data_IF_267434177188
#
_entry.id   IF_267434177188
#
_cell.length_a   1.000
_cell.length_b   1.000
_cell.length_c   1.000
_cell.angle_alpha   90.00
_cell.angle_beta   90.00
_cell.angle_gamma   90.00
#
_symmetry.space_group_name_H-M   'P 1'
#
loop_
_entity.id
_entity.type
_entity.pdbx_description
1 polymer ?
#
# COMPACT_ATOMS: atom_id res chain seq x y z
N UNK A 1 0.78 7.46 16.62
CA UNK A 1 0.37 6.04 16.12
C UNK A 1 0.51 5.91 14.68
N UNK A 2 0.74 4.70 14.17
CA UNK A 2 1.06 4.81 12.62
C UNK A 2 0.49 4.34 11.47
N UNK A 3 0.19 4.98 10.54
CA UNK A 3 -0.77 4.69 9.43
C UNK A 3 0.05 2.94 9.00
N UNK A 4 -0.60 2.52 8.00
CA UNK A 4 -0.16 1.62 7.17
C UNK A 4 -0.34 1.78 5.69
N UNK A 5 0.32 1.40 4.80
CA UNK A 5 0.73 1.77 3.30
C UNK A 5 0.86 0.69 2.90
N UNK A 6 0.24 0.56 1.32
CA UNK A 6 -0.42 -0.37 0.51
C UNK A 6 0.44 0.09 -0.90
N UNK A 7 1.48 -0.47 -1.21
CA UNK A 7 2.34 0.17 -2.37
C UNK A 7 1.99 -1.09 -3.64
N UNK A 8 1.14 -0.31 -4.79
CA UNK A 8 0.92 -1.10 -6.17
C UNK A 8 1.98 -0.76 -7.22
N UNK A 9 2.57 -1.61 -7.76
CA UNK A 9 3.43 -1.59 -9.05
C UNK A 9 2.62 -2.22 -10.15
N UNK A 10 2.69 -1.69 -11.39
CA UNK A 10 1.85 -1.87 -12.31
C UNK A 10 2.99 -2.31 -13.80
N UNK A 11 3.05 -3.26 -14.36
CA UNK A 11 3.84 -3.55 -15.54
C UNK A 11 3.11 -2.43 -16.39
N UNK A 12 4.67 -2.03 -17.18
CA UNK A 12 4.13 -1.02 -18.59
C UNK A 12 3.26 -1.13 -19.08
N UNK A 13 3.16 -2.63 -19.52
CA UNK A 13 2.29 -3.23 -20.77
C UNK A 13 1.24 -2.83 -20.00
N UNK A 14 0.70 -3.78 -18.92
CA UNK A 14 -0.63 -3.68 -17.97
C UNK A 14 -0.82 -1.69 -18.15
N UNK A 15 -0.22 -1.35 -17.37
CA UNK A 15 -0.51 0.39 -17.13
C UNK A 15 -1.16 1.14 -17.94
N UNK A 16 -0.07 0.90 -19.59
CA UNK A 16 -1.09 1.38 -21.02
C UNK A 16 -2.23 0.51 -21.48
N UNK A 17 -2.79 -0.83 -21.01
CA UNK A 17 -3.63 -1.81 -21.38
C UNK A 17 -4.60 -0.83 -20.48
N UNK A 18 -4.54 -1.20 -19.22
CA UNK A 18 -5.76 -0.69 -18.48
C UNK A 18 -6.36 0.89 -18.73
N UNK A 19 -5.32 1.76 -18.92
CA UNK A 19 -5.31 2.94 -18.90
C UNK A 19 -6.13 3.40 -20.47
N UNK A 20 -5.97 2.43 -21.31
CA UNK A 20 -6.72 2.65 -22.93
C UNK A 20 -7.93 1.86 -22.53
N UNK A 21 -8.30 1.30 -21.61
CA UNK A 21 -9.84 0.41 -21.48
C UNK A 21 -10.26 1.00 -20.54
N UNK A 22 -10.03 2.09 -20.30
CA UNK A 22 -10.64 3.62 -19.12
C UNK A 22 -11.06 2.55 -17.90
N UNK A 23 -10.08 1.66 -17.14
CA UNK A 23 -10.19 0.74 -15.75
C UNK A 23 -9.69 1.96 -15.07
N UNK A 24 -10.22 1.82 -13.49
CA UNK A 24 -9.44 2.29 -12.43
C UNK A 24 -9.03 1.49 -11.50
N UNK A 25 -8.37 2.05 -10.41
CA UNK A 25 -7.47 0.87 -9.39
C UNK A 25 -7.97 1.15 -7.97
N UNK A 26 -8.81 -0.27 -7.78
CA UNK A 26 -9.91 0.04 -6.63
C UNK A 26 -8.97 -0.62 -5.37
N UNK A 27 -9.79 -0.38 -4.58
CA UNK A 27 -9.10 -0.62 -3.06
C UNK A 27 -10.43 -1.04 -2.02
N UNK A 28 -10.18 -2.26 -1.47
CA UNK A 28 -11.79 -2.33 -0.46
C UNK A 28 -11.02 -3.08 0.80
N UNK A 29 -11.98 -2.37 1.64
CA UNK A 29 -11.19 -3.24 3.47
C UNK A 29 -12.11 -4.21 3.47
N UNK A 30 -11.53 -5.50 3.98
CA UNK A 30 -12.06 -6.40 4.69
C UNK A 30 -13.31 -5.98 6.08
N UNK A 31 -14.35 -5.91 6.48
CA UNK A 31 -15.31 -5.93 7.56
C UNK A 31 -16.08 -7.73 7.32
N UNK A 32 -16.03 -8.27 8.82
CA UNK A 32 -16.91 -9.66 8.78
C UNK A 32 -16.50 -10.54 7.83
N UNK A 33 -15.04 -10.91 7.35
CA UNK A 33 -15.18 -11.28 6.36
C UNK A 33 -15.13 -11.02 5.30
N UNK A 34 -16.02 -10.03 4.38
CA UNK A 34 -16.28 -9.29 3.40
C UNK A 34 -15.60 -8.50 3.38
N UNK A 35 -15.87 -8.31 1.16
CA UNK A 35 -15.29 -7.11 0.99
C UNK A 35 -16.79 -6.42 0.32
N UNK A 36 -17.04 -5.51 1.16
CA UNK A 36 -18.60 -5.18 0.15
C UNK A 36 -18.65 -3.78 -0.50
N UNK A 37 -17.65 -2.58 -0.43
CA UNK A 37 -17.66 -1.35 -0.87
C UNK A 37 -16.46 -1.00 -1.62
N UNK A 38 -16.07 -0.25 -2.51
CA UNK A 38 -14.79 0.36 -3.01
C UNK A 38 -14.56 1.41 -1.85
N UNK A 39 -13.22 1.39 -1.74
CA UNK A 39 -13.08 2.40 -0.25
C UNK A 39 -12.39 3.27 -0.93
N UNK A 40 -11.28 3.15 -1.81
CA UNK A 40 -10.51 4.14 -2.29
C UNK A 40 -10.16 4.07 -3.77
N UNK A 41 -9.90 4.76 -4.68
CA UNK A 41 -9.93 4.26 -6.28
C UNK A 41 -8.49 5.44 -6.57
N UNK A 42 -7.94 4.67 -7.77
CA UNK A 42 -7.13 5.84 -8.84
C UNK A 42 -7.96 6.15 -10.04
N UNK A 43 -7.87 6.64 -10.93
CA UNK A 43 -8.65 6.25 -12.01
C UNK A 43 -7.42 6.70 -12.92
N UNK A 44 -7.97 6.25 -14.25
CA UNK A 44 -6.96 6.32 -15.40
C UNK A 44 -6.11 7.20 -15.83
N UNK A 45 -6.76 8.43 -15.98
CA UNK A 45 -6.61 9.92 -16.10
C UNK A 45 -6.80 11.07 -14.97
N UNK A 46 -5.31 11.73 -15.26
CA UNK A 46 -5.52 12.55 -13.80
C UNK A 46 -6.69 13.83 -14.22
N UNK A 47 -6.84 13.90 -13.38
CA UNK A 47 -7.89 15.44 -12.70
C UNK A 47 -7.79 16.08 -11.72
N UNK A 48 -8.52 17.33 -11.68
CA UNK A 48 -8.17 18.35 -10.70
C UNK A 48 -7.84 17.72 -9.28
N UNK A 49 -8.85 17.11 -9.07
CA UNK A 49 -9.56 16.80 -7.51
C UNK A 49 -8.86 15.25 -7.57
N UNK A 50 -8.38 14.31 -8.62
CA UNK A 50 -7.90 12.81 -8.27
C UNK A 50 -7.06 12.39 -9.07
N UNK A 51 -5.60 12.26 -9.02
CA UNK A 51 -4.51 11.65 -9.68
C UNK A 51 -5.27 10.48 -10.09
N UNK A 52 -4.31 10.46 -10.83
CA UNK A 52 -4.64 8.94 -11.79
C UNK A 52 -3.50 7.83 -11.03
N UNK A 53 -3.86 6.42 -11.85
CA UNK A 53 -2.83 5.59 -11.12
C UNK A 53 -1.52 5.64 -12.65
N UNK A 54 -0.02 5.24 -11.31
CA UNK A 54 0.65 5.48 -12.40
C UNK A 54 1.44 3.98 -12.00
N UNK A 55 2.89 4.07 -12.46
CA UNK A 55 3.46 3.16 -12.33
C UNK A 55 3.60 2.31 -10.74
N UNK A 56 4.24 3.20 -9.94
CA UNK A 56 3.77 3.11 -8.65
C UNK A 56 2.96 3.79 -8.16
N UNK A 57 1.93 3.36 -7.34
CA UNK A 57 0.97 3.81 -6.38
C UNK A 57 1.22 3.60 -4.91
N UNK A 58 0.29 4.35 -4.17
CA UNK A 58 0.67 4.32 -3.13
C UNK A 58 -0.65 4.68 -2.17
N UNK A 59 -1.24 3.67 -1.23
CA UNK A 59 -2.82 3.69 -0.66
C UNK A 59 -2.34 4.19 0.96
N UNK A 60 -2.67 5.32 1.51
CA UNK A 60 -2.48 5.36 2.73
C UNK A 60 -3.39 5.35 3.52
N UNK A 61 -3.43 4.02 4.62
CA UNK A 61 -4.38 3.99 5.31
C UNK A 61 -4.00 4.43 6.82
N UNK A 62 -4.96 5.75 7.31
CA UNK A 62 -4.75 6.26 8.74
C UNK A 62 -5.58 5.54 9.54
N UNK A 63 -5.00 5.07 10.85
CA UNK A 63 -5.37 4.44 11.45
C UNK A 63 -6.99 4.93 12.20
N UNK A 64 -7.81 3.87 11.52
CA UNK A 64 -9.34 4.32 11.65
C UNK A 64 -9.54 4.60 12.82
N UNK A 65 -9.97 5.98 13.23
CA UNK A 65 -11.37 6.22 13.99
C UNK A 65 -12.73 5.52 12.58
N UNK A 66 -13.53 4.65 13.04
CA UNK A 66 -14.80 4.66 12.23
C UNK A 66 -15.98 5.40 12.78
N UNK A 67 -16.62 5.34 11.78
CA UNK A 67 -18.32 6.16 12.61
C UNK A 67 -19.43 4.58 11.91
N UNK A 68 -20.70 4.72 12.17
CA UNK A 68 -21.48 3.84 12.55
C UNK A 68 -22.18 4.30 11.56
N UNK A 69 -23.15 3.98 10.82
CA UNK A 69 -24.34 4.29 10.31
C UNK A 69 -25.13 3.26 9.84
N UNK A 70 -26.72 3.23 9.20
CA UNK A 70 -27.36 2.20 8.70
C UNK A 70 -28.50 2.46 7.77
N UNK A 71 -28.50 1.65 6.85
CA UNK A 71 -29.29 1.80 5.33
C UNK A 71 -30.63 1.46 5.67
N UNK A 72 -31.55 1.50 5.17
CA UNK A 72 -33.27 1.34 5.07
C UNK A 72 -33.85 0.30 3.67
N UNK A 73 -32.98 0.39 2.98
CA UNK A 73 -33.27 0.00 1.32
C UNK A 73 -32.17 -1.44 1.51
N UNK A 74 -33.33 -2.32 1.08
CA UNK A 74 -32.25 -3.75 0.61
C UNK A 74 -31.37 -3.13 -0.91
N UNK A 75 -30.54 -3.18 -0.29
CA UNK A 75 -28.79 -3.67 -1.04
C UNK A 75 -29.34 -4.89 -1.57
N UNK A 76 -28.86 -4.99 -2.85
CA UNK A 76 -28.97 -5.83 -3.56
C UNK A 76 -27.87 -6.04 -4.26
N UNK A 77 -27.12 -7.21 -4.61
CA UNK A 77 -25.91 -7.31 -5.50
C UNK A 77 -26.24 -6.60 -7.38
N UNK A 78 -25.23 -5.81 -7.54
CA UNK A 78 -24.88 -4.89 -8.40
C UNK A 78 -26.14 -3.33 -8.37
N UNK A 79 -26.18 -3.41 -6.86
CA UNK A 79 -26.52 -1.98 -6.33
C UNK A 79 -25.50 -1.18 -6.81
N UNK A 80 -25.61 -0.40 -6.93
CA UNK A 80 -23.85 0.58 -7.23
C UNK A 80 -24.31 1.97 -6.12
N UNK A 81 -25.58 1.77 -5.73
CA UNK A 81 -25.66 3.37 -4.45
C UNK A 81 -26.67 2.50 -3.29
N UNK A 82 -26.05 2.99 -2.21
CA UNK A 82 -26.73 2.98 -0.75
C UNK A 82 -26.91 4.35 -0.16
N UNK A 83 -27.90 4.51 0.49
CA UNK A 83 -28.10 5.95 1.03
C UNK A 83 -28.18 5.27 2.88
N UNK A 84 -27.55 5.88 3.81
CA UNK A 84 -27.25 6.22 4.93
C UNK A 84 -28.67 6.77 5.04
N UNK A 85 -29.57 6.04 6.37
CA UNK A 85 -30.72 6.95 6.90
C UNK A 85 -30.65 7.59 8.18
N UNK A 86 -29.81 7.41 8.95
CA UNK A 86 -29.58 8.05 10.38
C UNK A 86 -28.36 9.02 10.18
N UNK A 87 -28.03 9.84 11.27
CA UNK A 87 -27.03 10.61 11.43
C UNK A 87 -25.39 9.84 11.52
N UNK A 88 -24.43 9.72 11.53
CA UNK A 88 -23.43 8.65 11.70
C UNK A 88 -23.02 9.06 13.10
N UNK A 89 -22.60 7.82 13.39
CA UNK A 89 -21.74 7.55 15.19
C UNK A 89 -20.69 7.58 14.92
N UNK A 90 -19.73 7.89 15.68
CA UNK A 90 -18.14 8.12 15.73
C UNK A 90 -18.01 6.96 16.76
N UNK A 91 -17.28 5.72 16.56
CA UNK A 91 -17.15 4.96 17.30
C UNK A 91 -15.73 4.30 17.34
N UNK A 92 -14.88 3.61 18.02
CA UNK A 92 -13.54 2.79 17.96
C UNK A 92 -14.07 1.59 18.25
N UNK A 93 -12.91 0.71 17.81
CA UNK A 93 -12.74 -0.89 18.53
C UNK A 93 -12.91 -1.01 19.79
N UNK A 94 -13.72 -1.86 20.14
CA UNK A 94 -14.07 -2.56 21.34
C UNK A 94 -15.14 -1.28 21.96
N UNK A 95 -16.02 -0.74 21.08
CA UNK A 95 -17.22 0.00 22.03
C UNK A 95 -18.23 -0.78 21.32
N UNK A 96 -19.26 -0.31 21.93
CA UNK A 96 -20.93 -0.55 21.54
C UNK A 96 -21.45 0.59 21.48
N UNK A 97 -22.39 0.85 20.44
CA UNK A 97 -23.56 1.50 19.88
C UNK A 97 -25.11 1.09 20.42
N UNK A 98 -25.82 1.84 20.34
CA UNK A 98 -27.47 1.51 20.78
C UNK A 98 -28.13 2.28 19.71
N UNK A 99 -28.79 1.64 18.60
CA UNK A 99 -29.63 2.34 17.57
C UNK A 99 -31.38 1.59 17.98
N UNK A 100 -31.58 3.51 18.55
CA UNK A 100 -33.20 3.15 19.23
C UNK A 100 -34.07 2.96 18.06
N UNK A 101 -35.12 2.73 18.94
CA UNK A 101 -36.57 2.51 18.13
C UNK A 101 -36.93 3.91 17.09
N UNK A 102 -36.15 4.99 17.48
CA UNK A 102 -36.88 6.16 16.43
C UNK A 102 -35.50 6.31 15.41
N UNK A 103 -34.78 4.96 15.26
CA UNK A 103 -33.41 5.63 14.11
C UNK A 103 -32.37 6.09 14.59
N UNK A 104 -32.04 6.97 15.87
CA UNK A 104 -30.99 7.51 16.13
C UNK A 104 -29.81 6.41 17.20
N UNK A 105 -28.95 6.87 16.93
CA UNK A 105 -27.87 6.57 17.23
C UNK A 105 -27.02 6.86 18.73
N UNK A 106 -27.35 6.09 19.60
CA UNK A 106 -26.97 6.55 20.99
C UNK A 106 -25.36 7.02 21.04
N UNK A 107 -24.52 7.53 22.05
CA UNK A 107 -23.04 7.63 21.71
C UNK A 107 -22.34 6.25 22.29
N UNK A 108 -21.09 6.12 21.71
CA UNK A 108 -20.69 4.89 21.98
C UNK A 108 -20.32 4.80 23.29
N UNK A 109 -20.34 3.87 24.13
CA UNK A 109 -20.02 3.00 25.60
C UNK A 109 -18.63 1.96 24.96
N UNK A 110 -18.05 1.61 26.53
CA UNK A 110 -16.74 0.93 26.42
C UNK A 110 -16.94 -0.48 26.88
N UNK A 111 -17.93 -0.35 26.55
CA UNK A 111 -18.60 -2.29 26.77
C UNK A 111 -17.92 -3.35 25.88
N UNK A 112 -17.72 -2.99 24.72
CA UNK A 112 -17.63 -4.06 23.62
C UNK A 112 -16.96 -5.05 23.55
N UNK A 113 -16.42 -5.58 22.56
CA UNK A 113 -15.62 -6.65 22.41
C UNK A 113 -14.12 -6.08 21.95
N UNK A 114 -12.72 -6.45 22.21
CA UNK A 114 -12.02 -5.55 21.74
C UNK A 114 -11.55 -6.18 19.92
N UNK A 115 -11.45 -5.39 19.35
CA UNK A 115 -11.58 -5.58 18.07
C UNK A 115 -12.80 -5.26 16.94
N UNK A 116 -13.94 -5.57 17.78
CA UNK A 116 -15.25 -5.33 17.19
C UNK A 116 -15.38 -3.90 17.47
N UNK A 117 -16.63 -3.74 16.66
CA UNK A 117 -17.60 -2.77 16.71
C UNK A 117 -19.06 -3.17 17.08
N UNK A 118 -19.80 -2.92 18.32
CA UNK A 118 -20.88 -3.85 18.73
C UNK A 118 -22.24 -2.64 18.12
N UNK A 119 -23.03 -3.34 17.56
CA UNK A 119 -24.71 -2.27 17.32
C UNK A 119 -25.50 -3.16 18.09
N UNK A 120 -26.07 -2.43 19.10
CA UNK A 120 -27.38 -2.88 19.57
C UNK A 120 -28.40 -2.19 19.07
N UNK A 121 -29.39 -3.51 18.25
CA UNK A 121 -30.40 -2.69 17.26
C UNK A 121 -31.47 -2.67 17.91
N UNK A 122 -32.31 -1.37 18.22
CA UNK A 122 -33.58 -1.62 18.35
C UNK A 122 -34.94 -1.03 17.19
N UNK A 123 -34.03 -0.90 16.47
CA UNK A 123 -34.69 -0.43 14.98
C UNK A 123 -35.83 -1.78 14.30
N UNK A 124 -37.05 -1.33 14.22
CA UNK A 124 -37.79 -2.37 13.46
C UNK A 124 -37.31 -2.01 11.62
N UNK A 125 -38.04 -3.12 11.04
CA UNK A 125 -37.57 -3.18 9.85
C UNK A 125 -36.41 -3.25 8.60
N UNK A 126 -35.41 -3.79 10.11
CA UNK A 126 -34.43 -4.50 9.42
C UNK A 126 -32.85 -3.83 8.76
N UNK A 127 -32.62 -2.77 9.54
CA UNK A 127 -31.78 -2.27 8.80
C UNK A 127 -30.57 -2.95 8.65
N UNK A 128 -29.44 -1.95 7.03
CA UNK A 128 -28.16 -2.63 6.97
C UNK A 128 -27.69 -1.43 7.74
N UNK A 129 -26.37 -2.51 8.78
CA UNK A 129 -25.11 -1.77 9.14
C UNK A 129 -24.51 -0.80 7.79
N UNK A 130 -23.93 -0.31 8.59
CA UNK A 130 -22.93 0.63 6.98
C UNK A 130 -21.81 0.99 8.40
N UNK A 131 -20.39 0.70 7.86
CA UNK A 131 -18.93 0.90 8.73
C UNK A 131 -18.70 2.42 7.85
N UNK A 132 -17.93 3.85 7.99
CA UNK A 132 -17.82 4.88 7.48
C UNK A 132 -16.48 4.78 7.99
N UNK A 133 -15.10 5.54 7.21
CA UNK A 133 -14.02 6.01 7.95
C UNK A 133 -14.20 6.92 8.58
N UNK A 134 -13.41 7.74 9.10
CA UNK A 134 -13.11 8.91 9.52
C UNK A 134 -13.51 9.88 9.10
N UNK A 135 -13.32 9.89 7.77
CA UNK A 135 -13.61 11.07 6.72
C UNK A 135 -15.31 11.04 6.43
N UNK A 136 -16.03 10.21 6.54
CA UNK A 136 -17.52 9.83 6.42
C UNK A 136 -17.56 9.06 5.47
N UNK A 137 -16.22 8.38 4.61
CA UNK A 137 -16.83 8.11 3.41
C UNK A 137 -17.03 6.24 4.00
N UNK A 138 -17.68 5.65 2.72
CA UNK A 138 -17.97 4.04 2.97
C UNK A 138 -16.93 3.37 3.40
N UNK A 139 -16.99 2.49 3.75
CA UNK A 139 -15.80 1.08 4.38
C UNK A 139 -16.59 -0.08 3.88
N UNK A 140 -17.76 -0.26 4.59
CA UNK A 140 -18.31 -1.34 4.54
C UNK A 140 -19.98 -1.25 4.83
N UNK A 141 -21.09 -2.10 3.49
CA UNK A 141 -22.33 -1.85 4.53
C UNK A 141 -22.63 -3.98 4.65
N UNK A 142 -23.41 -4.39 4.99
CA UNK A 142 -24.04 -5.70 5.37
C UNK A 142 -24.80 -5.63 4.04
N UNK A 143 -24.44 -6.72 3.04
CA UNK A 143 -25.70 -6.72 2.16
C UNK A 143 -26.39 -7.68 2.30
N UNK A 144 -26.29 -9.11 3.38
CA UNK A 144 -27.08 -10.03 3.35
C UNK A 144 -28.16 -9.99 3.66
N UNK A 145 -28.64 -9.56 4.64
CA UNK A 145 -30.18 -9.43 5.80
C UNK A 145 -30.94 -8.73 6.49
N UNK A 146 -29.49 -7.77 6.44
CA UNK A 146 -29.72 -6.58 7.52
C UNK A 146 -29.57 -7.19 8.73
N UNK A 147 -29.57 -6.52 9.59
CA UNK A 147 -29.83 -6.20 11.22
C UNK A 147 -30.93 -6.63 11.99
N UNK A 148 -31.07 -7.77 12.43
CA UNK A 148 -32.07 -8.05 13.63
C UNK A 148 -32.24 -7.22 14.39
N UNK A 149 -33.60 -7.32 15.51
CA UNK A 149 -33.38 -6.28 16.80
C UNK A 149 -32.39 -7.34 17.97
N UNK A 150 -32.04 -6.77 18.19
CA UNK A 150 -30.73 -7.34 19.09
C UNK A 150 -29.43 -6.73 18.66
N UNK A 151 -28.16 -7.84 18.97
CA UNK A 151 -26.69 -7.26 18.54
C UNK A 151 -26.44 -7.62 17.41
N UNK A 152 -25.50 -6.62 16.36
CA UNK A 152 -24.73 -6.77 14.85
C UNK A 152 -23.45 -6.66 15.67
N UNK A 153 -22.40 -7.17 14.62
CA UNK A 153 -21.21 -6.83 14.53
C UNK A 153 -20.71 -6.57 13.84
N UNK A 154 -19.41 -5.18 13.79
CA UNK A 154 -18.73 -5.27 13.02
C UNK A 154 -17.59 -5.25 13.18
N UNK A 155 -16.87 -6.28 12.75
CA UNK A 155 -15.30 -6.88 12.90
C UNK A 155 -14.18 -6.32 11.72
N UNK A 156 -13.93 -4.49 11.71
CA UNK A 156 -12.90 -4.61 10.58
C UNK A 156 -11.69 -5.26 10.57
N UNK A 157 -10.80 -5.80 9.68
CA UNK A 157 -9.90 -6.51 9.61
C UNK A 157 -8.34 -6.30 8.56
N UNK A 158 -7.51 -6.08 8.87
CA UNK A 158 -6.60 -5.25 7.93
C UNK A 158 -5.69 -6.37 6.62
N UNK A 159 -6.83 -6.79 6.19
CA UNK A 159 -6.83 -7.39 5.00
C UNK A 159 -7.21 -6.41 4.31
N UNK A 160 -7.08 -6.59 2.89
CA UNK A 160 -7.47 -5.41 1.27
C UNK A 160 -7.70 -6.38 0.29
N UNK A 161 -8.57 -5.68 -0.33
CA UNK A 161 -8.99 -6.29 -1.78
C UNK A 161 -8.17 -5.16 -2.91
N UNK A 162 -7.10 -5.68 -3.63
CA UNK A 162 -7.05 -4.60 -4.94
C UNK A 162 -7.34 -5.20 -6.05
N UNK A 163 -7.52 -4.84 -7.39
CA UNK A 163 -8.16 -4.58 -8.70
C UNK A 163 -8.35 -3.76 -9.52
N UNK A 164 -8.26 -3.75 -10.69
CA UNK A 164 -8.77 -2.92 -11.56
C UNK A 164 -10.15 -3.58 -12.25
N UNK A 165 -11.11 -2.30 -12.43
CA UNK A 165 -12.19 -2.36 -13.20
C UNK A 165 -12.57 -0.92 -13.57
N UNK A 166 -13.89 -1.06 -14.33
CA UNK A 166 -14.44 0.29 -15.25
C UNK A 166 -15.98 0.48 -14.94
N UNK A 167 -16.70 -0.08 -14.25
CA UNK A 167 -17.82 -0.02 -14.09
C UNK A 167 -18.26 0.63 -12.83
N UNK A 168 -18.05 1.26 -11.73
CA UNK A 168 -17.55 1.04 -10.43
C UNK A 168 -17.08 2.87 -10.16
N UNK A 169 -17.53 3.87 -9.30
CA UNK A 169 -17.19 4.72 -8.12
C UNK A 169 -16.85 4.02 -6.79
N UNK A 170 -16.02 5.14 -6.06
CA UNK A 170 -15.83 5.29 -5.01
C UNK A 170 -16.71 5.23 -3.87
N UNK A 171 -17.06 4.66 -3.00
CA UNK A 171 -18.41 4.46 -1.71
C UNK A 171 -19.41 3.95 -2.33
N UNK A 172 -19.10 3.37 -3.43
CA UNK A 172 -20.27 1.82 -4.15
C UNK A 172 -19.96 0.73 -3.73
N UNK A 173 -20.90 -0.21 -3.86
CA UNK A 173 -21.38 -1.39 -3.20
C UNK A 173 -20.53 -2.18 -4.45
N UNK A 174 -19.64 -2.90 -4.42
CA UNK A 174 -18.93 -4.26 -5.47
C UNK A 174 -19.59 -4.54 -6.24
N UNK A 175 -20.39 -4.49 -7.12
CA UNK A 175 -21.07 -4.78 -7.82
C UNK A 175 -19.90 -6.54 -8.21
N UNK A 176 -20.82 -7.88 -8.55
CA UNK A 176 -20.28 -8.99 -9.34
C UNK A 176 -19.01 -9.61 -8.55
N UNK A 177 -18.62 -10.73 -8.69
CA UNK A 177 -17.61 -11.36 -8.60
C UNK A 177 -16.13 -10.67 -9.16
N UNK A 178 -15.42 -9.57 -8.21
CA UNK A 178 -14.62 -9.21 -8.59
C UNK A 178 -13.22 -10.20 -9.40
N UNK A 179 -13.21 -10.24 -10.68
CA UNK A 179 -12.40 -10.92 -11.39
C UNK A 179 -10.59 -10.52 -11.42
N UNK A 180 -9.91 -11.20 -10.99
CA UNK A 180 -8.02 -10.99 -11.16
C UNK A 180 -8.23 -10.20 -9.58
N UNK A 181 -8.72 -10.57 -8.59
CA UNK A 181 -8.10 -9.39 -7.39
C UNK A 181 -6.88 -10.16 -6.55
N UNK A 182 -6.24 -8.73 -6.21
CA UNK A 182 -5.21 -9.54 -5.14
C UNK A 182 -5.81 -8.92 -3.49
N UNK A 183 -5.29 -9.60 -3.22
CA UNK A 183 -5.41 -9.59 -1.39
C UNK A 183 -3.89 -9.26 -0.97
N UNK A 184 -4.18 -8.62 -0.05
CA UNK A 184 -3.02 -7.66 0.96
C UNK A 184 -3.21 -7.66 2.40
N UNK A 185 -2.67 -8.25 3.07
CA UNK A 185 -2.94 -8.43 4.39
C UNK A 185 -2.08 -8.20 5.39
N UNK A 186 -1.80 -7.38 6.65
CA UNK A 186 -1.29 -6.52 7.23
C UNK A 186 -1.13 -7.61 8.06
N UNK A 187 0.17 -8.09 9.12
CA UNK A 187 0.61 -8.94 10.40
C UNK A 187 1.67 -8.93 10.86
N UNK A 188 1.72 -9.29 12.05
CA UNK A 188 2.79 -9.11 12.78
C UNK A 188 3.34 -7.48 12.96
N UNK A 189 2.75 -6.47 12.78
CA UNK A 189 2.87 -5.28 13.37
C UNK A 189 3.47 -4.44 11.82
N UNK A 190 4.22 -5.17 10.80
CA UNK A 190 4.17 -4.83 9.49
C UNK A 190 3.09 -3.24 8.98
N UNK A 191 3.59 -2.47 8.51
CA UNK A 191 3.13 -1.30 8.38
C UNK A 191 3.21 -0.71 6.45
N UNK A 192 3.94 -1.83 6.30
CA UNK A 192 4.14 -1.16 4.73
C UNK A 192 3.73 -2.72 4.23
N UNK A 193 3.36 -3.10 2.72
CA UNK A 193 3.41 -4.08 2.05
C UNK A 193 3.07 -3.59 0.84
N UNK A 194 3.99 -4.18 0.12
CA UNK A 194 4.26 -4.22 -1.45
C UNK A 194 2.91 -5.39 -2.76
N UNK A 195 2.58 -4.86 -3.59
CA UNK A 195 1.61 -5.95 -4.83
C UNK A 195 2.05 -5.55 -5.85
N UNK A 196 1.62 -6.43 -7.19
CA UNK A 196 2.60 -6.34 -8.25
C UNK A 196 1.60 -6.43 -9.19
N UNK A 197 0.86 -5.88 -10.52
CA UNK A 197 0.37 -6.25 -11.75
C UNK A 197 1.17 -6.63 -12.86
N UNK A 198 1.59 -7.74 -12.84
CA UNK A 198 2.62 -8.25 -13.79
C UNK A 198 2.15 -8.32 -15.50
N UNK A 199 3.40 -8.48 -16.46
CA UNK A 199 2.93 -8.18 -17.30
C UNK A 199 1.62 -9.23 -18.19
N UNK A 200 2.05 -9.94 -17.42
CA UNK A 200 0.75 -11.48 -17.66
C UNK A 200 -0.60 -11.04 -17.24
N UNK A 201 -1.10 -9.38 -16.76
CA UNK A 201 -1.92 -9.53 -15.80
C UNK A 201 -2.22 -10.36 -14.74
N UNK A 202 -1.22 -10.94 -13.88
CA UNK A 202 -1.23 -11.42 -12.59
C UNK A 202 -0.83 -10.50 -11.83
N UNK A 203 -1.64 -11.19 -10.63
CA UNK A 203 -1.29 -10.37 -8.89
C UNK A 203 0.32 -11.00 -8.54
N UNK A 204 1.20 -10.29 -8.15
CA UNK A 204 1.97 -10.98 -7.38
C UNK A 204 2.28 -10.20 -6.14
N UNK A 205 3.23 -10.90 -4.71
CA UNK A 205 3.57 -10.04 -4.01
C UNK A 205 4.96 -9.55 -4.03
N UNK A 206 5.09 -8.06 -3.37
CA UNK A 206 6.21 -7.95 -3.68
C UNK A 206 6.06 -6.47 -4.77
N UNK A 207 7.46 -5.78 -5.25
CA UNK A 207 7.46 -4.93 -6.27
C UNK A 207 7.50 -5.96 -7.48
N UNK A 208 7.36 -4.91 -8.61
CA UNK A 208 7.47 -5.74 -10.08
C UNK A 208 8.63 -6.28 -10.19
N UNK A 209 9.29 -7.30 -10.25
CA UNK A 209 10.35 -7.99 -10.73
C UNK A 209 10.05 -7.21 -12.20
N UNK A 210 11.04 -6.38 -12.06
CA UNK A 210 12.15 -6.58 -13.91
C UNK A 210 12.21 -7.97 -13.38
N UNK A 211 11.91 -9.05 -14.25
CA UNK A 211 12.14 -10.16 -14.77
C UNK A 211 12.97 -9.34 -15.85
N UNK A 212 14.96 -8.99 -15.19
CA UNK A 212 15.77 -8.87 -15.85
C UNK A 212 15.35 -10.00 -17.13
N UNK A 213 15.42 -10.26 -18.00
CA UNK A 213 16.12 -10.89 -19.23
C UNK A 213 16.76 -11.50 -19.38
N UNK A 214 17.71 -12.23 -18.02
CA UNK A 214 19.43 -12.45 -18.10
C UNK A 214 19.05 -13.72 -19.14
N UNK A 215 18.41 -13.87 -19.75
CA UNK A 215 18.93 -15.60 -20.71
C UNK A 215 19.75 -14.86 -21.83
N UNK A 216 19.94 -13.46 -22.27
CA UNK A 216 21.03 -12.83 -22.84
C UNK A 216 22.21 -12.82 -23.02
N UNK A 217 22.40 -12.63 -21.17
CA UNK A 217 23.69 -12.22 -20.06
C UNK A 217 24.81 -13.26 -20.09
N UNK A 218 23.43 -14.83 -20.09
CA UNK A 218 24.17 -15.66 -19.57
C UNK A 218 25.51 -16.63 -21.33
N UNK A 219 25.48 -15.73 -21.85
CA UNK A 219 26.60 -16.33 -23.12
C UNK A 219 27.68 -15.78 -22.84
N UNK A 220 28.30 -14.67 -22.19
CA UNK A 220 29.63 -13.89 -22.69
C UNK A 220 29.53 -14.14 -20.71
N UNK A 221 30.75 -14.11 -20.01
CA UNK A 221 30.76 -14.58 -18.63
C UNK A 221 31.33 -13.04 -18.04
N UNK A 222 30.88 -11.72 -18.04
CA UNK A 222 30.33 -10.61 -17.70
C UNK A 222 29.58 -10.85 -16.25
N UNK A 223 30.14 -9.88 -15.79
CA UNK A 223 29.29 -10.00 -14.12
C UNK A 223 27.92 -8.43 -14.54
N UNK A 224 26.89 -8.71 -14.11
CA UNK A 224 26.47 -7.98 -14.36
C UNK A 224 25.91 -7.04 -12.80
N UNK A 225 26.05 -5.54 -12.83
CA UNK A 225 26.25 -4.38 -12.10
C UNK A 225 24.76 -3.78 -12.04
N UNK A 226 24.29 -4.46 -10.83
CA UNK A 226 23.41 -3.40 -10.48
C UNK A 226 24.03 -1.75 -9.43
N UNK A 227 23.11 -0.62 -10.31
CA UNK A 227 23.53 0.40 -9.88
C UNK A 227 22.73 1.46 -8.92
N UNK A 228 22.92 1.81 -7.63
CA UNK A 228 21.85 2.78 -6.77
C UNK A 228 22.75 3.99 -6.90
N UNK A 229 21.55 4.93 -7.75
CA UNK A 229 21.89 6.25 -7.46
C UNK A 229 21.47 6.55 -6.02
N UNK A 230 22.39 7.83 -5.09
CA UNK A 230 21.44 8.60 -4.27
C UNK A 230 21.70 10.25 -4.50
N UNK A 231 20.84 10.93 -4.32
CA UNK A 231 20.87 12.37 -4.71
C UNK A 231 20.72 13.00 -3.26
N UNK A 232 21.65 13.99 -2.45
CA UNK A 232 21.93 14.65 -1.30
C UNK A 232 20.97 15.62 -1.45
N UNK A 233 20.20 16.46 -0.51
CA UNK A 233 19.38 17.40 -0.73
C UNK A 233 20.35 18.72 -0.30
N UNK A 234 21.59 18.73 -0.15
CA UNK A 234 23.10 20.05 -0.07
C UNK A 234 24.36 18.72 -0.57
N UNK A 235 25.57 19.61 -0.89
CA UNK A 235 26.84 18.71 -0.96
C UNK A 235 27.78 18.59 0.11
N UNK A 236 27.68 17.13 -0.02
CA UNK A 236 28.59 16.79 0.94
C UNK A 236 29.40 17.57 1.49
N UNK A 237 29.65 17.37 2.76
CA UNK A 237 31.04 18.01 3.67
C UNK A 237 32.26 16.96 3.11
N UNK A 238 33.24 17.45 2.94
CA UNK A 238 34.79 16.24 2.70
C UNK A 238 34.60 15.24 3.86
N UNK A 239 34.26 15.30 5.15
CA UNK A 239 33.97 14.07 6.25
C UNK A 239 33.10 13.47 5.82
N UNK A 240 31.67 13.83 5.49
CA UNK A 240 30.89 12.78 4.88
C UNK A 240 31.29 12.27 3.65
N UNK A 241 31.93 12.69 2.78
CA UNK A 241 32.24 11.93 1.36
C UNK A 241 33.60 11.09 1.96
N UNK A 242 34.58 11.42 2.82
CA UNK A 242 35.68 10.33 3.06
C UNK A 242 34.81 9.27 3.71
N UNK A 243 34.02 9.37 4.21
CA UNK A 243 33.09 8.57 5.22
C UNK A 243 32.50 7.49 4.43
N UNK A 244 31.37 7.90 3.69
CA UNK A 244 30.85 7.37 2.39
C UNK A 244 31.98 6.21 1.72
N UNK A 245 33.01 6.77 1.36
CA UNK A 245 33.99 5.91 0.45
C UNK A 245 34.64 4.98 1.11
N UNK A 246 34.52 5.11 2.83
CA UNK A 246 35.70 4.44 3.47
C UNK A 246 34.80 3.52 4.47
N UNK A 247 33.90 3.76 4.94
CA UNK A 247 33.07 3.14 5.67
C UNK A 247 31.95 2.31 5.18
N UNK A 248 30.97 2.92 4.95
CA UNK A 248 29.36 2.87 3.91
C UNK A 248 29.43 1.08 4.04
N UNK A 249 29.99 0.85 2.92
CA UNK A 249 30.23 -0.64 2.74
C UNK A 249 29.99 -1.62 4.08
N UNK A 250 30.93 -1.39 5.38
CA UNK A 250 30.25 -1.76 6.75
C UNK A 250 29.04 -1.86 7.75
N UNK A 251 28.15 -0.97 6.49
CA UNK A 251 26.79 -0.72 7.01
C UNK A 251 25.85 -1.35 6.12
N UNK A 252 25.58 -2.06 5.31
CA UNK A 252 25.01 -2.75 4.40
C UNK A 252 24.94 -4.51 5.13
N UNK A 253 23.38 -5.31 4.95
CA UNK A 253 23.60 -6.38 5.58
C UNK A 253 24.29 -7.37 4.80
N UNK A 254 24.52 -8.47 5.53
CA UNK A 254 25.39 -10.07 5.10
C UNK A 254 24.76 -9.85 3.72
N UNK A 255 25.79 -10.12 2.64
CA UNK A 255 25.41 -10.73 1.03
C UNK A 255 24.86 -9.28 0.04
N UNK A 256 24.88 -8.38 0.71
CA UNK A 256 24.33 -7.10 -0.40
C UNK A 256 25.74 -5.69 -0.20
N UNK A 257 26.91 -6.70 -0.67
CA UNK A 257 27.93 -5.28 -0.34
C UNK A 257 28.19 -4.65 -1.70
N UNK A 258 28.24 -3.54 -1.42
CA UNK A 258 28.51 -2.66 -3.11
C UNK A 258 29.99 -2.99 -3.19
N UNK A 259 30.84 -2.94 -4.35
CA UNK A 259 31.35 -3.33 -5.23
C UNK A 259 32.20 -2.15 -5.26
N UNK A 260 32.11 -0.90 -5.63
CA UNK A 260 31.96 0.04 -5.78
C UNK A 260 31.47 1.46 -5.80
N UNK A 261 32.14 2.42 -4.71
CA UNK A 261 31.27 3.25 -4.06
C UNK A 261 31.82 4.46 -4.68
N UNK A 262 31.09 5.44 -5.39
CA UNK A 262 31.71 6.93 -6.52
C UNK A 262 30.64 7.65 -6.05
N UNK A 263 31.38 9.17 -5.72
CA UNK A 263 30.67 10.44 -5.15
C UNK A 263 31.22 11.34 -6.47
N UNK A 264 29.66 12.17 -7.23
CA UNK A 264 30.30 12.71 -7.23
C UNK A 264 29.35 14.14 -7.87
N UNK A 265 28.72 15.06 -8.68
CA UNK A 265 27.66 16.09 -9.06
C UNK A 265 28.07 17.11 -8.00
N UNK A 266 29.37 17.87 -8.23
CA UNK A 266 29.86 18.13 -7.04
C UNK A 266 29.48 18.20 -5.55
N UNK A 267 29.74 17.04 -5.04
CA UNK A 267 29.55 15.98 -3.64
C UNK A 267 27.98 16.00 -3.14
N UNK A 268 26.98 15.96 -4.38
CA UNK A 268 25.30 15.91 -4.26
C UNK A 268 25.46 14.76 -4.49
N UNK A 269 26.17 13.70 -5.38
CA UNK A 269 25.63 12.27 -5.44
C UNK A 269 26.42 11.57 -5.50
N UNK A 270 25.91 10.19 -4.88
CA UNK A 270 26.68 9.12 -4.75
C UNK A 270 26.09 7.75 -5.03
N UNK A 271 27.05 7.15 -6.23
CA UNK A 271 26.57 5.72 -6.86
C UNK A 271 27.22 4.72 -6.60
N UNK A 272 26.61 3.66 -6.18
CA UNK A 272 26.79 2.70 -5.56
C UNK A 272 26.76 1.13 -6.40
N UNK A 273 27.74 0.28 -6.99
CA UNK A 273 27.54 -0.19 -8.05
C UNK A 273 27.42 -1.96 -7.02
N UNK A 274 26.84 -2.71 -7.31
CA UNK A 274 27.28 -4.43 -6.80
C UNK A 274 27.22 -5.00 -8.03
N UNK A 275 28.77 -5.81 -8.10
CA UNK A 275 29.10 -6.43 -9.49
C UNK A 275 29.58 -7.81 -8.27
N UNK A 276 28.18 -8.61 -7.86
CA UNK A 276 28.74 -10.05 -7.69
C UNK A 276 27.87 -10.85 -8.33
N UNK A 277 28.59 -12.42 -8.95
CA UNK A 277 27.98 -13.81 -9.10
C UNK A 277 26.70 -14.24 -8.61
N UNK A 278 26.46 -13.76 -7.10
CA UNK A 278 25.38 -13.94 -6.24
C UNK A 278 23.91 -12.79 -6.53
N UNK A 279 24.92 -11.15 -7.07
CA UNK A 279 23.55 -10.72 -7.64
C UNK A 279 22.69 -11.65 -8.71
N UNK A 280 22.91 -12.54 -9.30
CA UNK A 280 21.80 -12.86 -10.17
C UNK A 280 20.85 -13.58 -9.95
N UNK A 281 21.16 -14.56 -8.28
CA UNK A 281 20.35 -15.15 -7.70
C UNK A 281 19.50 -14.42 -6.69
N UNK A 282 20.30 -13.21 -6.31
CA UNK A 282 19.00 -12.25 -5.56
C UNK A 282 18.35 -11.19 -6.42
N UNK A 283 18.56 -11.36 -7.53
CA UNK A 283 18.17 -10.45 -8.59
C UNK A 283 16.87 -11.00 -8.61
N UNK A 284 16.81 -12.33 -9.21
CA UNK A 284 16.26 -13.41 -9.30
C UNK A 284 15.03 -14.03 -8.27
N UNK A 285 15.34 -14.02 -7.34
CA UNK A 285 14.57 -14.43 -6.27
C UNK A 285 13.89 -12.98 -5.52
N UNK A 286 14.71 -11.69 -5.69
CA UNK A 286 13.79 -10.89 -4.74
C UNK A 286 14.11 -9.37 -5.26
N UNK A 287 14.53 -9.53 -6.56
CA UNK A 287 14.31 -8.41 -7.48
C UNK A 287 15.55 -6.56 -7.34
N UNK A 288 15.45 -5.63 -7.87
CA UNK A 288 16.33 -4.69 -7.92
C UNK A 288 15.80 -4.16 -6.62
N UNK A 289 14.97 -3.48 -6.39
CA UNK A 289 14.15 -3.13 -4.82
C UNK A 289 14.90 -3.41 -4.13
N UNK A 290 15.61 -4.85 -3.63
CA UNK A 290 16.27 -5.03 -2.46
C UNK A 290 17.76 -4.24 -2.28
N UNK A 291 18.15 -3.80 -3.79
CA UNK A 291 19.27 -3.05 -3.50
C UNK A 291 19.00 -1.53 -3.52
N UNK A 292 17.76 -1.00 -3.34
CA UNK A 292 17.77 0.65 -2.65
C UNK A 292 17.24 0.74 -1.69
N UNK A 293 16.73 -0.50 -1.07
CA UNK A 293 16.21 -0.61 0.41
C UNK A 293 17.36 -0.93 0.82
N UNK A 294 18.45 -1.92 1.00
CA UNK A 294 19.92 -1.99 1.49
C UNK A 294 20.82 -0.24 1.22
N UNK A 295 20.74 0.52 0.49
CA UNK A 295 21.18 1.11 0.45
C UNK A 295 20.47 2.41 1.55
N UNK A 296 19.49 2.61 1.16
CA UNK A 296 18.78 3.33 2.18
C UNK A 296 19.08 3.13 3.78
N UNK A 297 18.83 1.61 3.94
CA UNK A 297 19.09 1.32 5.25
C UNK A 297 20.67 1.57 5.28
N UNK A 298 21.74 1.51 4.95
CA UNK A 298 22.97 1.41 4.96
C UNK A 298 23.23 3.35 5.41
N UNK A 299 22.49 4.04 4.23
CA UNK A 299 22.17 5.35 4.50
C UNK A 299 21.77 6.13 5.48
N UNK A 300 20.97 5.39 5.92
CA UNK A 300 19.79 5.89 7.82
C UNK A 300 21.14 5.41 9.21
N UNK A 301 21.55 4.40 8.56
CA UNK A 301 22.82 3.61 9.76
C UNK A 301 24.51 4.49 9.72
N UNK A 302 24.61 4.94 8.46
CA UNK A 302 25.48 5.77 8.16
C UNK A 302 25.15 7.47 8.73
N UNK A 303 24.09 8.17 8.75
CA UNK A 303 23.70 9.18 9.39
C UNK A 303 23.40 8.84 10.75
N UNK A 304 23.29 8.08 11.57
CA UNK A 304 23.01 7.51 13.12
C UNK A 304 24.71 7.48 13.21
N UNK A 305 25.74 7.72 12.64
CA UNK A 305 26.85 7.18 13.36
C UNK A 305 27.42 9.05 13.53
N UNK A 306 27.18 8.89 14.24
CA UNK A 306 28.20 10.95 14.98
C UNK A 306 29.74 10.73 13.93
N UNK A 307 30.43 10.50 13.82
CA UNK A 307 31.66 9.95 13.11
C UNK A 307 31.35 9.97 11.78
N UNK A 308 30.10 10.19 10.62
CA UNK A 308 29.60 10.35 9.59
C UNK A 308 29.67 11.29 9.05
N UNK A 309 29.54 12.73 9.90
CA UNK A 309 29.23 14.06 9.11
C UNK A 309 27.84 13.84 7.93
N UNK A 310 27.23 12.91 8.00
CA UNK A 310 25.78 13.11 7.39
C UNK A 310 24.64 13.70 8.22
N UNK A 311 25.23 13.85 9.55
CA UNK A 311 24.11 14.69 10.58
C UNK A 311 22.99 15.87 9.88
N UNK A 312 22.06 15.71 9.63
CA UNK A 312 21.03 16.72 9.34
C UNK A 312 20.55 16.44 7.74
N UNK A 313 21.55 15.88 6.81
CA UNK A 313 21.34 15.35 5.25
C UNK A 313 20.42 14.60 4.95
N UNK A 314 19.61 15.11 3.70
CA UNK A 314 18.59 14.37 3.50
C UNK A 314 18.58 13.72 1.78
N UNK A 315 18.53 12.55 1.74
CA UNK A 315 18.30 12.08 0.49
C UNK A 315 17.09 11.33 -0.62
N UNK A 316 17.27 11.55 -1.99
CA UNK A 316 16.48 10.32 -2.48
C UNK A 316 17.31 9.44 -3.52
N UNK A 317 16.71 8.00 -3.57
CA UNK A 317 17.00 7.45 -4.20
C UNK A 317 16.66 7.33 -6.15
N UNK A 318 17.18 6.90 -6.60
CA UNK A 318 16.69 6.79 -7.60
C UNK A 318 16.48 5.60 -8.08
N UNK A 319 15.62 5.08 -8.97
CA UNK A 319 15.73 3.60 -9.39
C UNK A 319 16.86 2.64 -9.73
N UNK A 320 16.98 1.59 -8.83
CA UNK A 320 18.38 0.87 -9.78
C UNK A 320 18.16 0.48 -10.82
N UNK A 321 19.70 0.46 -11.32
CA UNK A 321 19.55 0.49 -12.96
C UNK A 321 20.77 -0.61 -12.86
N UNK A 322 20.54 -1.94 -14.39
CA UNK A 322 21.25 -2.82 -14.63
C UNK A 322 21.75 -2.61 -15.61
N UNK A 323 23.21 -2.63 -15.49
CA UNK A 323 24.08 -2.56 -16.38
C UNK A 323 25.15 -3.77 -16.58
N UNK A 324 25.09 -3.58 -18.16
CA UNK A 324 26.25 -5.26 -18.62
C UNK A 324 27.69 -4.65 -18.80
N UNK A 325 28.66 -4.92 -18.06
CA UNK A 325 29.96 -4.38 -18.17
C UNK A 325 30.63 -4.92 -19.52
N UNK A 326 30.76 -4.07 -20.43
CA UNK A 326 31.34 -5.17 -21.59
C UNK A 326 33.50 -4.82 -21.57
#
# INVERSE_FOLDING_TARGET
MSAETIVVYIDEKQLKAQKDNHYSLFLAKMVNGQFTVIWQSMGPLDTVDHPAYHFRNTFEISVPSYEVNYGTLKTTEGSVTFSAAGIAQTVSLGQTVELDELGIFAPATNTGTSGEITIKNQLAGNPHAVLLDSSGQPVFVNTESGMDIGTATLTPVDTYQIWFDNYQDTGTIIAHNVSNAATVTFSGGNREQSVSYTADGQWVPGSLNAAVDLHGVGALGNPVVVSVLATFSSALTTVAVTYLLSKLINKFPAGLHPTDVEVGGANSLLTLKFASPGNRDLLAVFGVDKFESAVDQALRAAKADKASGLQGETWSLREASIGVSF
#
